data_IF_123408548059
#
_entry.id   IF_123408548059
#
_cell.length_a   1.000
_cell.length_b   1.000
_cell.length_c   1.000
_cell.angle_alpha   90.00
_cell.angle_beta   90.00
_cell.angle_gamma   90.00
#
_symmetry.space_group_name_H-M   'P 1'
#
loop_
_entity.id
_entity.type
_entity.pdbx_description
1 polymer ?
#
# COMPACT_ATOMS: atom_id res chain seq x y z
N UNK A 1 -9.82 4.66 -19.39
CA UNK A 1 -9.60 5.56 -18.36
C UNK A 1 -8.27 6.00 -17.87
N UNK A 2 -8.36 6.74 -17.05
CA UNK A 2 -6.61 7.62 -16.35
C UNK A 2 -6.09 6.41 -15.31
N UNK A 3 -5.30 6.04 -14.89
CA UNK A 3 -4.72 5.68 -13.79
C UNK A 3 -3.96 6.65 -12.48
N UNK A 4 -4.85 7.10 -11.78
CA UNK A 4 -3.66 8.36 -11.08
C UNK A 4 -3.30 8.05 -9.47
N UNK A 5 -2.58 8.36 -9.72
CA UNK A 5 -1.64 8.23 -8.27
C UNK A 5 -2.73 9.06 -7.16
N UNK A 6 -3.31 8.33 -6.28
CA UNK A 6 -4.10 8.79 -5.03
C UNK A 6 -3.32 9.60 -4.30
N UNK A 7 -2.91 8.24 -3.57
CA UNK A 7 -2.07 8.72 -2.09
C UNK A 7 -0.61 8.37 -2.19
N UNK A 8 0.14 8.27 -1.90
CA UNK A 8 1.99 7.68 -1.29
C UNK A 8 1.86 7.93 0.11
N UNK A 9 2.15 6.74 0.49
CA UNK A 9 2.61 6.76 2.11
C UNK A 9 4.07 6.13 2.06
N UNK A 10 4.99 6.24 3.17
CA UNK A 10 6.29 5.64 3.59
C UNK A 10 5.83 5.50 5.00
N UNK A 11 5.73 4.11 5.50
CA UNK A 11 5.84 3.67 6.38
C UNK A 11 7.30 3.07 7.28
N UNK A 12 7.63 3.76 8.03
CA UNK A 12 8.77 2.79 8.81
C UNK A 12 8.22 2.37 10.05
N UNK A 13 8.68 1.76 10.28
CA UNK A 13 8.65 0.67 11.32
C UNK A 13 9.36 -0.28 12.64
N UNK A 14 9.21 -0.27 13.35
CA UNK A 14 9.68 -0.44 14.85
C UNK A 14 11.03 -1.54 14.85
N UNK A 15 10.96 -2.34 13.37
CA UNK A 15 11.80 -3.40 13.23
C UNK A 15 12.60 -3.40 11.93
N UNK A 16 12.77 -2.15 12.18
CA UNK A 16 14.01 -0.92 10.92
C UNK A 16 13.42 -1.59 9.47
N UNK A 17 12.12 -1.57 9.29
CA UNK A 17 11.69 -2.35 7.78
C UNK A 17 11.15 -0.70 7.65
N UNK A 18 10.90 -0.38 5.84
CA UNK A 18 10.28 0.58 5.29
C UNK A 18 9.43 -0.25 4.20
N UNK A 19 8.08 0.34 4.71
CA UNK A 19 7.12 0.25 3.75
C UNK A 19 6.73 1.05 2.77
N UNK A 20 6.80 1.04 1.50
CA UNK A 20 6.21 1.83 0.75
C UNK A 20 4.63 1.52 0.47
N UNK A 21 4.07 2.20 0.38
CA UNK A 21 2.78 2.21 0.55
C UNK A 21 1.72 2.97 -0.52
N UNK A 22 1.45 3.15 -1.91
CA UNK A 22 0.86 3.27 -2.85
C UNK A 22 -0.18 2.97 -3.39
N UNK A 23 -1.30 4.26 -3.54
CA UNK A 23 -2.59 3.75 -4.05
C UNK A 23 -3.05 4.54 -4.98
N UNK A 24 -3.57 3.84 -6.34
CA UNK A 24 -3.74 4.14 -7.05
C UNK A 24 -4.99 3.85 -7.82
N UNK A 25 -6.05 4.95 -8.60
CA UNK A 25 -7.05 4.68 -9.03
C UNK A 25 -7.30 4.53 -10.16
N UNK A 26 -8.07 3.95 -10.71
CA UNK A 26 -8.74 3.28 -12.58
C UNK A 26 -9.89 3.44 -12.41
N UNK A 27 -11.17 4.94 -12.24
CA UNK A 27 -12.25 4.63 -12.36
C UNK A 27 -13.05 4.04 -10.86
N UNK A 28 -13.55 3.29 -10.75
CA UNK A 28 -14.30 2.84 -9.38
C UNK A 28 -12.97 1.62 -8.79
N UNK A 29 -12.10 1.53 -9.17
CA UNK A 29 -11.06 0.21 -8.66
C UNK A 29 -9.96 1.27 -7.71
N UNK A 30 -9.75 0.90 -6.92
CA UNK A 30 -8.66 1.49 -6.25
C UNK A 30 -7.44 0.33 -6.54
N UNK A 31 -6.28 0.27 -6.90
CA UNK A 31 -5.14 -0.77 -6.48
C UNK A 31 -4.48 -0.35 -5.41
N UNK A 32 -4.28 -0.77 -4.27
CA UNK A 32 -3.27 -0.34 -3.02
C UNK A 32 -2.03 -1.55 -3.38
N UNK A 33 -0.41 -0.74 -3.58
CA UNK A 33 0.91 -1.63 -3.51
C UNK A 33 1.25 -1.41 -2.93
N UNK A 34 1.88 -2.19 -1.78
CA UNK A 34 2.74 -2.31 -0.63
C UNK A 34 4.24 -3.00 -1.15
N UNK A 35 5.08 -2.10 -1.10
CA UNK A 35 6.66 -3.04 -1.14
C UNK A 35 7.26 -2.23 -0.09
N UNK A 36 8.15 -3.44 0.44
CA UNK A 36 9.16 -3.38 0.81
C UNK A 36 10.22 -4.07 1.22
N UNK A 37 11.42 -3.86 1.41
CA UNK A 37 12.93 -5.02 1.77
C UNK A 37 12.53 -5.91 2.11
N UNK A 38 13.40 -7.53 1.71
CA UNK A 38 13.57 -8.54 2.13
C UNK A 38 14.90 -9.09 1.84
N UNK A 39 15.86 -10.10 2.79
CA UNK A 39 16.78 -10.36 2.59
C UNK A 39 16.82 -10.75 0.73
N UNK A 40 16.67 -10.96 0.39
CA UNK A 40 16.40 -11.61 -0.95
C UNK A 40 15.93 -10.35 -1.96
N UNK A 41 15.95 -8.86 -1.80
CA UNK A 41 15.55 -8.12 -2.54
C UNK A 41 14.21 -7.16 -2.48
N UNK A 42 13.73 -6.80 -2.96
CA UNK A 42 12.26 -6.04 -2.74
C UNK A 42 11.13 -7.24 -3.29
N UNK A 43 10.05 -6.83 -1.81
CA UNK A 43 8.96 -7.59 -2.36
C UNK A 43 7.93 -6.59 -2.73
N UNK A 44 7.17 -7.22 -3.20
CA UNK A 44 5.78 -6.08 -3.77
C UNK A 44 4.72 -7.18 -3.90
N UNK A 45 3.22 -6.52 -3.25
CA UNK A 45 2.00 -6.64 -3.29
C UNK A 45 0.97 -6.13 -3.87
N UNK A 46 0.38 -6.66 -4.47
CA UNK A 46 -0.89 -5.40 -4.63
C UNK A 46 -2.23 -5.84 -5.09
N UNK A 47 -2.70 -5.42 -4.49
CA UNK A 47 -4.68 -5.76 -4.16
C UNK A 47 -5.37 -4.67 -4.64
N UNK A 48 -6.43 -4.86 -5.71
CA UNK A 48 -7.16 -4.49 -6.00
C UNK A 48 -8.58 -4.77 -5.39
N UNK A 49 -8.82 -3.51 -5.14
CA UNK A 49 -10.50 -3.05 -4.07
C UNK A 49 -11.06 -2.11 -5.05
N UNK A 50 -12.65 -2.10 -4.63
CA UNK A 50 -13.23 -1.25 -4.83
C UNK A 50 -12.79 0.31 -4.23
N UNK A 51 -13.37 1.70 -4.98
CA UNK A 51 -12.76 2.96 -4.57
C UNK A 51 -13.22 3.02 -3.01
N UNK A 52 -14.38 2.57 -2.92
CA UNK A 52 -15.11 3.01 -1.20
C UNK A 52 -14.18 2.38 -0.23
N UNK A 53 -13.54 0.78 -0.88
CA UNK A 53 -12.44 0.45 -0.02
C UNK A 53 -11.20 0.33 0.63
N UNK A 54 -10.54 1.34 -0.47
CA UNK A 54 -9.37 1.77 -0.76
C UNK A 54 -8.18 2.67 0.54
N UNK A 55 -9.45 3.61 0.99
CA UNK A 55 -9.67 4.03 2.44
C UNK A 55 -9.04 3.49 3.37
N UNK A 56 -10.37 2.71 3.64
CA UNK A 56 -10.09 1.74 5.16
C UNK A 56 -9.20 0.33 4.75
N UNK A 57 -8.68 -0.08 4.18
CA UNK A 57 -8.04 -1.11 3.50
C UNK A 57 -6.39 -0.40 3.62
N UNK A 58 -6.06 0.82 3.13
CA UNK A 58 -4.79 1.38 3.38
C UNK A 58 -4.38 1.42 5.17
N UNK A 59 -5.42 1.66 5.60
CA UNK A 59 -5.29 1.99 7.11
C UNK A 59 -5.31 0.65 7.48
N UNK A 60 -6.00 0.08 7.67
CA UNK A 60 -5.47 -1.71 8.29
C UNK A 60 -4.32 -1.66 7.51
N UNK A 61 -3.85 -1.49 6.57
CA UNK A 61 -2.25 -2.40 6.12
C UNK A 61 -1.37 -1.10 7.14
N UNK A 62 -1.52 -0.21 7.19
CA UNK A 62 -0.65 0.92 7.34
C UNK A 62 -0.47 -0.16 9.25
N UNK A 63 -1.82 -0.11 9.94
CA UNK A 63 -1.55 -0.57 11.33
C UNK A 63 -1.00 -1.83 11.53
N UNK A 64 -1.20 -2.88 10.00
CA UNK A 64 -0.55 -4.19 10.11
C UNK A 64 0.99 -4.26 9.82
N UNK A 65 1.38 -3.30 9.44
CA UNK A 65 2.90 -2.79 8.95
C UNK A 65 3.26 -2.35 10.11
N UNK A 66 2.67 -1.73 10.80
CA UNK A 66 3.31 -1.02 12.50
C UNK A 66 3.12 -1.94 13.46
N UNK A 67 2.48 -3.39 13.31
CA UNK A 67 2.47 -4.07 14.53
C UNK A 67 3.94 -5.28 13.94
N UNK A 68 4.08 -5.54 12.83
CA UNK A 68 4.92 -6.15 12.24
C UNK A 68 6.59 -5.71 13.26
#
# INVERSE_FOLDING_TARGET
MKTEVIDTKIVWTGNNRIYHLYRTRCGFLDSLTLRYPIKSGIRTITRKVPFFMGLPLQKVVELAADRI
#
